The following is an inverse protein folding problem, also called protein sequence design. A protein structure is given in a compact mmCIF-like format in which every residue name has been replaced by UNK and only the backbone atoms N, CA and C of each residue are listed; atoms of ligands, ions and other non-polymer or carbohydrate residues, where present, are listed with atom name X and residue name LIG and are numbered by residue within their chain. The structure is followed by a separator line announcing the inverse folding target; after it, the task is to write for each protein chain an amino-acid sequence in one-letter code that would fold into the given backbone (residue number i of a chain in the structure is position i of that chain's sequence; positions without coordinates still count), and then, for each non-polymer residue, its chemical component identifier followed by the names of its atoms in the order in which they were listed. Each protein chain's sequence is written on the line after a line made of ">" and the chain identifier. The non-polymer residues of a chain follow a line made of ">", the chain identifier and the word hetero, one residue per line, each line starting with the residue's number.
data_IF_874435863296
#
_entry.id   IF_874435863296
#
_cell.length_a   1.000
_cell.length_b   1.000
_cell.length_c   1.000
_cell.angle_alpha   90.00
_cell.angle_beta   90.00
_cell.angle_gamma   90.00
#
_symmetry.space_group_name_H-M   'P 1'
#
loop_
_entity.id
_entity.type
_entity.pdbx_description
1 polymer ?
#
# COMPACT_ATOMS: atom_id res chain seq x y z
N UNK A 1 -19.04 29.14 -35.98
CA UNK A 1 -17.58 29.31 -36.08
C UNK A 1 -17.51 30.18 -35.09
N UNK A 2 -16.57 29.85 -33.93
CA UNK A 2 -16.68 30.48 -32.71
C UNK A 2 -15.99 29.27 -31.52
N UNK A 3 -14.84 29.16 -31.34
CA UNK A 3 -14.40 27.82 -30.74
C UNK A 3 -14.62 28.09 -29.12
N UNK A 4 -15.08 27.12 -28.42
CA UNK A 4 -15.21 27.06 -27.12
C UNK A 4 -13.98 26.73 -26.67
N UNK A 5 -13.42 27.20 -25.88
CA UNK A 5 -12.04 27.47 -25.05
C UNK A 5 -12.69 27.19 -23.44
N UNK A 6 -12.55 25.41 -23.75
CA UNK A 6 -12.30 24.52 -22.51
C UNK A 6 -10.88 24.51 -22.10
N UNK A 7 -10.53 25.71 -21.27
CA UNK A 7 -9.82 26.06 -20.38
C UNK A 7 -8.96 24.95 -19.80
N UNK A 8 -8.07 23.78 -20.62
CA UNK A 8 -7.92 22.47 -19.88
C UNK A 8 -6.90 23.18 -19.02
N UNK A 9 -6.64 23.77 -18.10
CA UNK A 9 -6.02 24.32 -17.13
C UNK A 9 -5.40 23.31 -16.17
N UNK A 10 -6.41 21.50 -16.13
CA UNK A 10 -5.96 20.67 -14.87
C UNK A 10 -4.60 19.71 -15.29
N UNK A 11 -4.01 20.19 -16.37
CA UNK A 11 -2.86 19.41 -17.46
C UNK A 11 -1.38 19.35 -16.43
N UNK A 12 -1.56 20.24 -15.86
CA UNK A 12 0.26 20.70 -14.95
C UNK A 12 0.04 20.82 -13.26
N UNK A 13 -0.73 19.86 -12.48
CA UNK A 13 -0.25 19.27 -10.90
C UNK A 13 0.33 18.38 -11.29
N UNK A 14 1.94 18.68 -11.57
CA UNK A 14 2.97 17.01 -11.26
C UNK A 14 2.58 16.78 -10.19
N UNK A 15 2.59 15.47 -10.25
CA UNK A 15 2.12 14.83 -9.17
C UNK A 15 2.70 14.40 -7.82
N UNK A 16 1.74 14.82 -7.12
CA UNK A 16 2.71 15.52 -5.64
C UNK A 16 3.51 14.10 -5.60
N UNK A 17 5.10 14.41 -5.04
CA UNK A 17 6.04 13.31 -4.84
C UNK A 17 5.24 11.88 -3.57
N UNK A 18 5.97 10.50 -3.98
CA UNK A 18 5.07 9.49 -3.43
C UNK A 18 5.84 9.84 -1.96
N UNK A 19 4.83 9.77 -0.86
CA UNK A 19 5.56 10.06 0.57
C UNK A 19 5.29 8.47 1.15
N UNK A 20 5.93 8.89 2.54
CA UNK A 20 5.61 7.02 3.26
C UNK A 20 4.45 7.23 3.86
N UNK A 21 3.40 8.40 3.46
CA UNK A 21 1.74 7.81 3.66
C UNK A 21 1.36 7.14 2.71
N UNK A 22 1.85 7.24 1.44
CA UNK A 22 1.37 6.41 0.13
C UNK A 22 1.88 4.70 0.10
N UNK A 23 2.86 4.95 0.77
CA UNK A 23 3.13 3.74 1.15
C UNK A 23 2.69 2.43 2.48
N UNK A 24 2.67 3.38 3.14
CA UNK A 24 1.60 3.10 4.42
C UNK A 24 0.13 2.78 4.03
N UNK A 25 -0.12 3.52 3.42
CA UNK A 25 -1.92 2.68 2.60
C UNK A 25 -2.02 2.28 2.17
N UNK A 26 -0.79 1.60 0.97
CA UNK A 26 -0.40 0.46 0.34
C UNK A 26 -0.48 -0.70 1.14
N UNK A 27 0.56 -0.58 1.95
CA UNK A 27 0.90 -1.75 2.86
C UNK A 27 -0.55 -2.18 3.40
N UNK A 28 -1.28 -1.14 3.91
CA UNK A 28 -2.70 -1.29 4.53
C UNK A 28 -3.49 -2.00 3.48
N UNK A 29 -3.65 -1.11 2.05
CA UNK A 29 -4.72 -2.14 1.38
C UNK A 29 -4.47 -3.58 1.13
N UNK A 30 -2.86 -4.41 1.10
CA UNK A 30 -2.46 -5.42 0.98
C UNK A 30 -2.67 -6.00 2.03
N UNK A 31 -2.55 -5.99 3.29
CA UNK A 31 -3.33 -6.50 4.56
C UNK A 31 -4.38 -6.44 4.37
N UNK A 32 -5.52 -5.78 3.90
CA UNK A 32 -7.19 -5.75 3.50
C UNK A 32 -7.14 -6.86 3.00
N UNK A 33 -6.57 -7.27 1.83
CA UNK A 33 -6.26 -8.24 0.97
C UNK A 33 -6.45 -9.78 1.65
N UNK A 34 -5.61 -9.73 2.28
CA UNK A 34 -4.84 -11.23 3.39
C UNK A 34 -6.07 -11.12 4.90
N UNK A 35 -7.08 -10.43 4.66
CA UNK A 35 -8.16 -10.88 5.95
C UNK A 35 -7.03 -10.63 7.48
N UNK A 36 -6.14 -10.15 7.25
CA UNK A 36 -5.33 -10.24 8.35
C UNK A 36 -5.68 -9.67 9.95
N UNK A 37 -7.13 -8.73 9.93
CA UNK A 37 -7.44 -8.60 11.18
C UNK A 37 -8.38 -9.37 11.44
N UNK A 38 -9.15 -9.95 10.58
CA UNK A 38 -10.36 -10.98 10.98
C UNK A 38 -9.28 -12.21 11.16
N UNK A 39 -8.42 -12.95 11.04
CA UNK A 39 -7.89 -13.81 11.31
C UNK A 39 -6.93 -13.68 12.55
N UNK A 40 -6.62 -12.18 12.95
CA UNK A 40 -6.30 -11.61 14.40
C UNK A 40 -6.82 -11.65 15.35
N UNK A 41 -8.05 -11.57 14.91
CA UNK A 41 -9.35 -11.00 15.97
C UNK A 41 -9.99 -12.99 16.15
N UNK A 42 -10.15 -13.52 15.51
CA UNK A 42 -10.58 -14.88 15.41
C UNK A 42 -9.36 -15.49 16.80
N UNK A 43 -7.98 -15.78 15.99
CA UNK A 43 -7.22 -16.02 17.07
C UNK A 43 -7.06 -15.77 18.49
N UNK A 44 -7.14 -14.28 18.81
CA UNK A 44 -7.59 -13.67 20.23
C UNK A 44 -8.56 -14.13 20.63
N UNK A 45 -10.13 -14.56 20.16
CA UNK A 45 -11.43 -14.59 20.31
C UNK A 45 -11.09 -16.42 21.03
N UNK A 46 -10.65 -17.38 19.89
CA UNK A 46 -10.54 -18.56 19.93
C UNK A 46 -9.93 -19.20 20.41
N UNK A 47 -8.20 -18.23 20.27
CA UNK A 47 -6.80 -18.79 20.77
C UNK A 47 -6.52 -20.05 20.21
N UNK A 48 -7.17 -20.13 18.89
CA UNK A 48 -6.78 -20.72 17.56
C UNK A 48 -5.99 -20.21 16.89
N UNK A 49 -4.43 -20.48 16.61
CA UNK A 49 -3.35 -19.31 16.08
C UNK A 49 -4.00 -19.28 14.41
N UNK A 50 -3.37 -18.06 14.04
CA UNK A 50 -3.88 -17.78 13.06
C UNK A 50 -2.71 -18.65 11.81
N UNK A 51 -3.41 -19.08 10.91
CA UNK A 51 -2.69 -19.56 9.58
C UNK A 51 -0.95 -18.63 9.52
N UNK A 52 -0.12 -19.76 9.30
CA UNK A 52 1.30 -19.41 9.46
C UNK A 52 1.86 -18.37 8.58
N UNK A 53 1.25 -18.74 7.25
CA UNK A 53 1.24 -18.07 5.89
C UNK A 53 0.86 -16.90 5.83
N UNK A 54 -0.46 -16.59 6.66
CA UNK A 54 -0.75 -14.98 6.47
C UNK A 54 0.14 -14.35 7.80
N UNK A 55 0.42 -15.17 8.70
CA UNK A 55 1.23 -14.01 9.93
C UNK A 55 2.74 -13.88 8.59
N UNK A 56 3.30 -14.64 7.86
CA UNK A 56 4.41 -14.27 7.49
C UNK A 56 4.48 -12.72 6.81
N UNK A 57 2.58 -13.21 5.53
CA UNK A 57 2.60 -12.16 4.55
C UNK A 57 2.55 -10.61 5.04
N UNK A 58 1.89 -10.68 6.74
CA UNK A 58 1.97 -9.85 6.93
C UNK A 58 3.19 -9.20 7.93
N UNK A 59 4.21 -10.01 7.85
CA UNK A 59 5.51 -9.60 8.50
C UNK A 59 6.49 -8.88 7.32
N UNK A 60 6.06 -9.51 5.85
CA UNK A 60 7.11 -9.46 5.21
C UNK A 60 6.64 -7.57 4.48
N UNK A 61 5.66 -7.63 4.54
CA UNK A 61 4.60 -6.18 4.10
C UNK A 61 4.88 -5.24 4.82
N UNK A 62 5.00 -5.57 6.39
CA UNK A 62 5.04 -4.62 7.02
C UNK A 62 6.73 -4.20 6.98
N UNK A 63 7.82 -5.02 6.84
CA UNK A 63 9.24 -4.67 6.34
C UNK A 63 9.25 -3.94 5.40
N UNK A 64 8.88 -4.43 4.17
CA UNK A 64 8.85 -3.57 3.02
C UNK A 64 8.25 -2.41 3.37
N UNK A 65 7.44 -2.20 3.79
CA UNK A 65 6.88 -1.13 3.82
C UNK A 65 7.97 0.07 4.69
N UNK A 66 8.46 -0.41 5.69
CA UNK A 66 9.09 0.41 6.78
C UNK A 66 10.68 0.07 5.87
N UNK A 67 11.00 -0.36 4.69
CA UNK A 67 12.15 -0.50 3.87
C UNK A 67 11.94 0.71 2.94
N UNK A 68 11.15 0.93 2.31
CA UNK A 68 10.71 1.85 1.49
C UNK A 68 10.54 2.99 2.33
N UNK A 69 9.84 3.35 2.95
CA UNK A 69 9.52 4.63 4.04
C UNK A 69 11.03 5.24 4.29
N UNK A 70 11.80 4.48 4.65
CA UNK A 70 13.88 4.86 4.90
C UNK A 70 14.34 5.43 3.66
N UNK A 71 13.93 5.29 2.49
CA UNK A 71 14.42 5.26 1.36
C UNK A 71 14.92 7.06 1.06
N UNK A 72 15.66 7.81 0.68
CA UNK A 72 15.67 9.12 0.14
C UNK A 72 14.88 9.41 -0.72
N UNK A 73 14.33 8.82 -1.61
CA UNK A 73 13.18 8.81 -2.60
C UNK A 73 12.28 7.67 -2.90
N UNK A 74 11.29 7.67 -2.65
CA UNK A 74 10.34 6.50 -2.78
C UNK A 74 10.30 6.37 -4.50
N UNK A 75 10.64 5.01 -4.46
CA UNK A 75 9.62 4.95 -6.50
C UNK A 75 8.40 5.22 -7.06
N UNK A 76 8.75 5.83 -7.91
CA UNK A 76 7.28 6.03 -8.26
C UNK A 76 5.75 4.96 -8.67
N UNK A 77 7.02 3.22 -8.84
CA UNK A 77 6.28 2.36 -9.09
C UNK A 77 6.35 1.47 -8.01
N UNK A 78 6.44 2.07 -6.84
CA UNK A 78 6.30 1.23 -5.28
C UNK A 78 4.77 0.62 -4.91
N UNK A 79 3.96 0.65 -5.55
CA UNK A 79 2.95 -0.72 -6.06
C UNK A 79 3.24 -1.52 -6.17
N UNK A 80 4.21 -1.70 -7.34
CA UNK A 80 4.23 -2.78 -8.18
C UNK A 80 4.90 -3.95 -7.41
N UNK A 81 3.80 -5.51 -7.96
CA UNK A 81 3.91 -6.62 -6.97
C UNK A 81 5.66 -7.00 -6.88
N UNK A 82 6.62 -6.18 -7.68
CA UNK A 82 8.10 -6.30 -7.57
C UNK A 82 8.52 -6.33 -5.86
N UNK A 83 7.79 -5.27 -5.30
CA UNK A 83 8.46 -4.84 -4.00
C UNK A 83 7.70 -5.51 -2.79
N UNK A 84 6.52 -6.15 -2.78
CA UNK A 84 5.40 -6.69 -2.36
C UNK A 84 5.73 -8.60 -2.43
N UNK A 85 4.78 -9.11 -1.15
CA UNK A 85 4.86 -10.74 -1.38
C UNK A 85 3.62 -10.49 -2.03
N UNK A 86 3.25 -11.67 -2.98
CA UNK A 86 2.32 -12.35 -3.45
C UNK A 86 1.54 -13.04 -2.32
#
# INVERSE_FOLDING_TARGET
>A
MGLRLVSNRDAEYGKAPVGIRDVEAEARRRLSGLDYEHHRTRALATGIDMPREIHIKHLQIMAIALALSRLESIPEDYCSDIYWPM
#
